data_IF_394632507359
#
_entry.id   IF_394632507359
#
_cell.length_a   1.000
_cell.length_b   1.000
_cell.length_c   1.000
_cell.angle_alpha   90.00
_cell.angle_beta   90.00
_cell.angle_gamma   90.00
#
_symmetry.space_group_name_H-M   'P 1'
#
loop_
_entity.id
_entity.type
_entity.pdbx_description
1 polymer ?
#
# COMPACT_ATOMS: atom_id res chain seq x y z
N UNK A 1 -33.37 37.54 23.85
CA UNK A 1 -32.95 36.42 24.50
C UNK A 1 -33.79 35.22 24.53
N UNK A 2 -33.50 34.21 23.85
CA UNK A 2 -33.53 32.78 23.66
C UNK A 2 -32.36 31.56 23.84
N UNK A 3 -32.37 30.82 24.61
CA UNK A 3 -31.35 30.51 25.40
C UNK A 3 -30.84 28.81 23.97
N UNK A 4 -29.27 29.11 24.19
CA UNK A 4 -28.24 27.75 23.57
C UNK A 4 -28.71 26.55 23.79
N UNK A 5 -28.96 25.57 23.14
CA UNK A 5 -29.14 24.66 23.20
C UNK A 5 -27.66 23.59 22.61
N UNK A 6 -26.53 23.70 22.82
CA UNK A 6 -25.63 23.05 22.41
C UNK A 6 -25.68 21.50 22.38
N UNK A 7 -26.50 20.53 21.13
CA UNK A 7 -26.19 18.83 21.30
C UNK A 7 -25.09 18.55 20.79
N UNK A 8 -24.36 17.97 22.40
CA UNK A 8 -23.28 17.09 21.74
C UNK A 8 -23.69 15.97 21.38
N UNK A 9 -23.12 15.48 20.38
CA UNK A 9 -23.48 14.17 19.68
C UNK A 9 -22.30 13.61 19.78
N UNK A 10 -22.46 12.36 20.95
CA UNK A 10 -21.62 11.37 21.20
C UNK A 10 -21.57 10.38 20.38
N UNK A 11 -19.97 10.93 19.73
CA UNK A 11 -19.90 10.26 18.35
C UNK A 11 -19.12 8.58 19.29
N UNK A 12 -20.32 7.87 18.74
CA UNK A 12 -19.70 6.17 19.38
C UNK A 12 -18.59 5.60 18.14
N UNK A 13 -17.85 5.28 18.86
CA UNK A 13 -16.58 5.10 17.65
C UNK A 13 -17.33 3.57 17.47
N UNK A 14 -17.11 2.95 16.19
CA UNK A 14 -17.61 1.66 15.95
C UNK A 14 -16.71 1.02 15.57
N UNK A 15 -16.25 0.00 17.07
CA UNK A 15 -14.61 -0.57 16.72
C UNK A 15 -15.12 -1.77 16.61
N UNK A 16 -15.10 -2.21 14.71
CA UNK A 16 -14.84 -3.20 14.06
C UNK A 16 -14.07 -4.40 14.61
N UNK A 17 -14.28 -5.22 14.71
CA UNK A 17 -13.04 -6.36 14.92
C UNK A 17 -11.89 -6.53 13.97
N UNK A 18 -10.73 -6.20 14.21
CA UNK A 18 -10.17 -6.40 13.46
C UNK A 18 -9.47 -7.89 13.26
N UNK A 19 -9.44 -8.65 12.08
CA UNK A 19 -9.39 -10.01 12.28
C UNK A 19 -7.87 -10.41 12.20
N UNK A 20 -7.62 -11.23 12.89
CA UNK A 20 -6.29 -11.55 12.76
C UNK A 20 -5.56 -12.33 12.05
N UNK A 21 -7.18 -12.87 10.90
CA UNK A 21 -6.73 -12.90 9.25
C UNK A 21 -6.41 -11.63 8.84
N UNK A 22 -5.09 -12.01 7.36
CA UNK A 22 -4.96 -10.97 6.36
C UNK A 22 -6.43 -10.45 5.53
N UNK A 23 -6.72 -9.25 5.22
CA UNK A 23 -8.01 -9.02 4.54
C UNK A 23 -8.16 -9.55 3.40
N UNK A 24 -9.20 -10.60 2.55
CA UNK A 24 -9.42 -10.88 1.47
C UNK A 24 -9.47 -9.41 0.26
N UNK A 25 -8.82 -9.02 -0.25
CA UNK A 25 -8.47 -8.15 -1.26
C UNK A 25 -8.66 -8.82 -2.74
N UNK A 26 -10.04 -7.90 -3.42
CA UNK A 26 -10.16 -7.91 -4.48
C UNK A 26 -8.97 -7.17 -5.30
N UNK A 27 -7.95 -8.21 -5.64
CA UNK A 27 -7.20 -7.73 -6.43
C UNK A 27 -7.12 -7.23 -8.19
N UNK A 28 -8.11 -8.72 -8.59
CA UNK A 28 -8.22 -8.68 -9.91
C UNK A 28 -8.83 -7.73 -10.12
N UNK A 29 -9.72 -6.89 -9.51
CA UNK A 29 -10.34 -5.64 -10.09
C UNK A 29 -9.00 -4.42 -10.06
N UNK A 30 -8.20 -4.21 -9.63
CA UNK A 30 -7.53 -3.53 -9.38
C UNK A 30 -6.26 -3.84 -10.70
N UNK A 31 -6.14 -4.95 -10.93
CA UNK A 31 -4.96 -5.61 -12.08
C UNK A 31 -5.59 -4.96 -13.08
N UNK A 32 -7.07 -5.39 -12.95
CA UNK A 32 -7.78 -5.19 -14.75
C UNK A 32 -7.62 -3.28 -14.94
N UNK A 33 -7.56 -2.99 -13.57
CA UNK A 33 -7.40 -1.25 -13.79
C UNK A 33 -6.40 -1.05 -13.78
N UNK A 34 -5.44 -1.25 -13.89
CA UNK A 34 -3.74 -0.89 -13.91
C UNK A 34 -3.63 -1.43 -15.90
N UNK A 35 -4.03 -2.02 -16.29
CA UNK A 35 -3.95 -2.60 -17.36
C UNK A 35 -4.69 -1.82 -18.24
N UNK A 36 -5.82 -1.50 -18.15
CA UNK A 36 -6.58 -0.57 -19.19
C UNK A 36 -6.37 0.91 -18.87
N UNK A 37 -5.83 1.34 -17.57
CA UNK A 37 -4.87 2.56 -17.07
C UNK A 37 -3.48 2.96 -18.36
N UNK A 38 -2.72 1.89 -18.11
CA UNK A 38 -1.68 1.62 -19.08
C UNK A 38 -1.51 1.79 -20.36
N UNK A 39 -3.08 0.85 -20.78
CA UNK A 39 -3.33 0.75 -22.42
C UNK A 39 -3.94 2.54 -23.14
N UNK A 40 -4.24 3.20 -21.80
CA UNK A 40 -5.34 4.60 -22.16
C UNK A 40 -4.45 5.12 -21.86
N UNK A 41 -3.34 5.26 -21.48
CA UNK A 41 -2.25 6.56 -21.30
C UNK A 41 -0.96 5.62 -22.46
N UNK A 42 -1.06 4.97 -23.50
CA UNK A 42 -0.37 4.41 -24.35
C UNK A 42 1.36 4.25 -23.95
N UNK A 43 1.77 3.73 -22.89
CA UNK A 43 2.70 3.56 -22.12
C UNK A 43 3.66 2.35 -22.98
N UNK A 44 4.73 2.61 -22.91
CA UNK A 44 5.93 1.47 -23.81
C UNK A 44 5.60 0.79 -23.55
N UNK A 45 5.59 0.14 -22.28
CA UNK A 45 5.99 -0.80 -21.33
C UNK A 45 4.62 -0.72 -20.06
N UNK A 46 3.32 -1.24 -20.69
CA UNK A 46 2.19 -1.66 -20.19
C UNK A 46 2.79 -2.69 -18.57
N UNK A 47 2.24 -2.65 -17.79
CA UNK A 47 2.33 -3.96 -16.48
C UNK A 47 1.28 -4.94 -17.33
N UNK A 48 1.40 -6.07 -17.33
CA UNK A 48 0.45 -7.22 -17.67
C UNK A 48 -0.44 -7.54 -16.73
N UNK A 49 -1.77 -7.74 -16.69
CA UNK A 49 -2.41 -8.93 -15.68
C UNK A 49 -1.47 -9.97 -15.20
N UNK A 50 -1.50 -10.76 -15.68
CA UNK A 50 -0.50 -12.34 -15.19
C UNK A 50 1.11 -11.45 -13.97
N UNK A 51 1.45 -10.31 -14.30
CA UNK A 51 3.02 -10.14 -13.72
C UNK A 51 2.05 -9.17 -12.47
N UNK A 52 0.90 -8.03 -12.25
CA UNK A 52 0.06 -7.58 -11.80
C UNK A 52 -0.21 -8.51 -10.32
N UNK A 53 -1.12 -9.53 -10.88
CA UNK A 53 -1.74 -10.84 -9.87
C UNK A 53 -0.57 -11.64 -9.64
N UNK A 54 1.08 -11.76 -10.20
CA UNK A 54 1.75 -12.73 -9.72
C UNK A 54 2.44 -11.73 -8.26
N UNK A 55 2.62 -10.23 -8.49
CA UNK A 55 3.24 -9.28 -7.25
C UNK A 55 2.39 -9.64 -6.27
N UNK A 56 0.54 -9.02 -6.50
CA UNK A 56 0.12 -8.92 -5.41
C UNK A 56 -0.23 -10.34 -4.89
N UNK A 57 -0.17 -11.31 -5.15
CA UNK A 57 0.16 -12.91 -4.43
C UNK A 57 1.02 -12.89 -3.58
N UNK A 58 2.16 -12.50 -4.25
CA UNK A 58 3.50 -12.45 -3.34
C UNK A 58 3.48 -11.68 -2.29
N UNK A 59 3.04 -10.61 -2.63
CA UNK A 59 2.79 -9.51 -1.31
C UNK A 59 2.01 -10.32 -0.40
N UNK A 60 0.82 -10.65 -0.56
CA UNK A 60 -0.24 -11.77 0.36
C UNK A 60 0.44 -12.72 0.95
N UNK A 61 1.38 -13.31 0.39
CA UNK A 61 2.18 -14.33 0.53
C UNK A 61 3.29 -13.89 2.02
N UNK A 62 3.77 -12.62 2.00
CA UNK A 62 4.52 -12.28 2.81
C UNK A 62 3.73 -11.93 3.80
N UNK A 63 2.92 -11.08 3.64
CA UNK A 63 2.09 -10.88 4.84
C UNK A 63 1.26 -11.66 5.86
N UNK A 64 1.29 -12.35 5.54
CA UNK A 64 0.73 -14.12 6.09
C UNK A 64 1.37 -14.20 7.57
N UNK A 65 2.88 -14.16 7.49
CA UNK A 65 3.74 -14.56 8.80
C UNK A 65 3.83 -13.11 9.67
N UNK A 66 3.67 -12.15 9.37
CA UNK A 66 3.85 -10.75 9.65
C UNK A 66 2.56 -10.09 10.23
N UNK A 67 1.23 -10.48 10.07
CA UNK A 67 -0.24 -9.22 10.06
C UNK A 67 -0.12 -9.42 11.01
N UNK A 68 -0.16 -10.78 12.40
CA UNK A 68 -0.36 -10.69 13.51
C UNK A 68 1.10 -10.05 14.56
N UNK A 69 1.91 -9.71 14.06
CA UNK A 69 3.14 -8.91 14.66
C UNK A 69 2.84 -7.42 14.98
N UNK A 70 2.18 -6.91 13.95
CA UNK A 70 1.76 -5.38 13.78
C UNK A 70 -0.02 -5.29 14.78
N UNK A 71 0.32 -4.14 15.36
CA UNK A 71 -0.80 -3.65 16.23
C UNK A 71 -2.58 -4.04 15.89
N UNK A 72 -3.22 -4.36 16.33
CA UNK A 72 -4.51 -3.78 15.73
C UNK A 72 -4.90 -2.51 15.11
N UNK A 73 -4.56 -1.37 15.69
CA UNK A 73 -4.65 -0.47 15.68
C UNK A 73 -3.98 -0.09 13.95
N UNK A 74 -2.70 -0.57 13.85
CA UNK A 74 -2.01 -0.48 12.52
C UNK A 74 -2.28 -1.23 11.33
N UNK A 75 -2.91 -2.33 11.78
CA UNK A 75 -3.71 -3.09 10.47
C UNK A 75 -4.69 -2.40 9.68
N UNK A 76 -5.67 -1.90 10.56
CA UNK A 76 -7.06 -1.06 10.38
C UNK A 76 -6.42 0.41 10.00
N UNK A 77 -5.27 1.11 10.21
CA UNK A 77 -4.49 1.78 9.55
C UNK A 77 -4.41 1.47 7.58
N UNK A 78 -3.35 0.88 7.63
CA UNK A 78 -2.93 0.33 6.82
C UNK A 78 -3.91 -0.46 5.79
N UNK A 79 -4.82 -1.50 6.30
CA UNK A 79 -5.66 -1.82 5.31
C UNK A 79 -6.30 -0.65 4.74
N UNK A 80 -6.85 0.61 5.61
CA UNK A 80 -7.80 1.42 5.14
C UNK A 80 -7.13 1.93 4.03
N UNK A 81 -5.30 2.21 4.28
CA UNK A 81 -4.84 3.14 2.74
C UNK A 81 -4.69 2.24 1.32
N UNK A 82 -4.59 0.62 1.76
CA UNK A 82 -4.35 -0.19 0.93
C UNK A 82 -6.12 -0.64 0.16
N UNK A 83 -6.87 0.12 0.64
CA UNK A 83 -8.12 -0.28 0.17
C UNK A 83 -8.99 1.50 -0.65
N UNK A 84 -7.64 2.16 -0.06
CA UNK A 84 -8.31 3.35 -0.68
C UNK A 84 -9.12 3.81 -2.07
N UNK A 85 -9.31 4.82 -3.09
CA UNK A 85 -9.79 4.65 -4.30
C UNK A 85 -9.89 4.09 -4.85
N UNK A 86 -11.03 3.18 -4.50
CA UNK A 86 -11.55 2.03 -5.40
C UNK A 86 -10.37 0.88 -5.76
N UNK A 87 -9.68 1.10 -4.97
CA UNK A 87 -8.43 -0.10 -5.43
C UNK A 87 -7.83 -0.74 -4.35
N UNK A 88 -7.71 -2.26 -4.42
CA UNK A 88 -7.49 -2.65 -3.12
C UNK A 88 -6.29 -3.61 -3.53
N UNK A 89 -5.42 -3.66 -2.56
CA UNK A 89 -3.69 -3.92 -3.53
C UNK A 89 -2.68 -4.31 -1.72
N UNK A 90 -2.29 -6.02 -2.03
CA UNK A 90 -1.63 -6.38 -0.86
C UNK A 90 -0.18 -5.74 -1.24
N UNK A 91 0.35 -5.35 -2.33
CA UNK A 91 1.42 -4.30 -2.40
C UNK A 91 1.50 -3.46 -1.22
N UNK A 92 -0.04 -2.06 -1.51
CA UNK A 92 0.31 -1.38 -0.81
C UNK A 92 0.19 -1.41 0.65
N UNK A 93 -0.39 -2.59 1.13
CA UNK A 93 -0.71 -3.29 2.82
C UNK A 93 0.77 -3.67 3.02
N UNK A 94 0.91 -4.32 2.40
CA UNK A 94 2.54 -4.82 3.06
C UNK A 94 3.82 -3.70 3.17
N UNK A 95 3.56 -2.61 2.24
CA UNK A 95 4.49 -1.32 1.91
C UNK A 95 3.86 -0.21 3.13
N UNK A 96 2.50 -0.41 3.53
CA UNK A 96 2.47 0.34 4.63
C UNK A 96 3.02 -0.18 6.29
N UNK A 97 2.64 -1.38 6.31
CA UNK A 97 3.31 -2.11 7.41
C UNK A 97 4.77 -1.84 7.55
N UNK A 98 5.44 -2.30 6.39
CA UNK A 98 6.78 -2.29 6.80
C UNK A 98 7.66 -0.91 6.94
N UNK A 99 6.55 0.25 6.23
CA UNK A 99 6.91 1.83 6.94
C UNK A 99 6.84 2.31 8.08
N UNK A 100 6.05 1.73 8.74
CA UNK A 100 5.20 1.65 9.99
C UNK A 100 6.22 1.27 11.16
N UNK A 101 6.86 -0.54 10.67
CA UNK A 101 8.11 -0.26 11.72
C UNK A 101 9.52 -0.06 11.56
N UNK A 102 9.67 0.73 10.01
CA UNK A 102 10.68 1.39 10.25
C UNK A 102 11.93 0.32 9.66
N UNK A 103 11.30 -0.81 9.43
CA UNK A 103 11.53 -2.35 9.25
C UNK A 103 12.40 -2.13 7.32
N UNK A 104 11.72 -1.03 6.87
CA UNK A 104 12.35 -0.99 5.43
C UNK A 104 14.03 -1.48 5.69
N UNK A 105 14.39 -2.14 5.36
CA UNK A 105 15.85 -2.89 4.67
C UNK A 105 15.56 -2.31 3.40
N UNK A 106 15.85 -0.51 3.54
CA UNK A 106 16.59 -0.18 2.15
C UNK A 106 18.33 -1.12 2.52
N UNK A 107 18.32 -1.95 1.33
CA UNK A 107 18.99 -2.37 0.63
C UNK A 107 19.14 -1.39 -0.07
N UNK A 108 20.03 0.27 0.59
CA UNK A 108 21.19 0.76 -0.18
C UNK A 108 21.80 0.15 -0.77
N UNK A 109 22.12 -0.59 -1.61
CA UNK A 109 22.96 -0.48 -2.95
C UNK A 109 22.95 1.30 -2.81
N UNK A 110 24.12 1.63 -2.33
CA UNK A 110 24.16 2.86 -2.23
C UNK A 110 24.25 2.86 -3.86
N UNK A 111 23.40 4.03 -4.32
CA UNK A 111 23.31 4.89 -5.97
C UNK A 111 24.63 5.14 -5.61
N UNK A 112 25.63 5.18 -6.03
CA UNK A 112 27.30 5.04 -6.37
C UNK A 112 27.00 5.85 -7.29
N UNK A 113 26.80 7.35 -7.44
CA UNK A 113 26.92 7.89 -8.69
C UNK A 113 28.20 8.29 -9.32
N UNK A 114 28.48 7.36 -10.29
CA UNK A 114 29.53 7.20 -10.81
C UNK A 114 29.93 8.52 -11.78
N UNK A 115 30.44 9.65 -11.44
CA UNK A 115 30.13 11.04 -12.27
C UNK A 115 31.89 10.84 -12.51
N UNK A 116 32.18 9.77 -13.45
CA UNK A 116 33.51 9.88 -14.06
C UNK A 116 33.47 11.02 -15.13
N UNK A 117 34.03 12.40 -14.76
CA UNK A 117 34.84 13.20 -15.64
C UNK A 117 35.73 12.40 -16.34
N UNK A 118 35.44 12.29 -17.84
CA UNK A 118 37.16 11.51 -18.56
C UNK A 118 37.63 12.94 -18.47
N UNK A 119 38.81 13.22 -17.72
CA UNK A 119 40.02 14.21 -18.43
C UNK A 119 40.56 14.20 -20.06
N UNK A 120 40.23 15.12 -20.45
CA UNK A 120 41.01 15.05 -21.66
C UNK A 120 41.83 15.31 -22.18
N UNK A 121 43.18 15.24 -22.43
CA UNK A 121 44.85 15.59 -22.68
C UNK A 121 44.77 16.90 -23.60
N UNK A 122 45.83 17.44 -23.12
CA UNK A 122 46.74 18.93 -24.05
C UNK A 122 48.37 18.57 -23.66
#
# INVERSE_FOLDING_TARGET
>A
MHPAIMAMAAATQLLMPISDAVPKLNVEATCKGSVEADKAMGLALPQSFDKCMSDENSARQQLGPIWSSYSATVRAQCEGEATDFNNASYVDLLTCLQMTDGSVSTSTTALKGASRKKKAPN
#
